data_IF_579485977618
#
_entry.id   IF_579485977618
#
_cell.length_a   1.000
_cell.length_b   1.000
_cell.length_c   1.000
_cell.angle_alpha   90.00
_cell.angle_beta   90.00
_cell.angle_gamma   90.00
#
_symmetry.space_group_name_H-M   'P 1'
#
loop_
_entity.id
_entity.type
_entity.pdbx_description
1 polymer ?
#
# COMPACT_ATOMS: atom_id res chain seq x y z
N UNK A 1 2.63 1.22 8.25
CA UNK A 1 2.56 2.06 6.46
C UNK A 1 3.89 2.18 5.83
N UNK A 2 3.96 2.28 4.55
CA UNK A 2 4.93 1.87 3.53
C UNK A 2 5.57 2.96 2.65
N UNK A 3 6.62 3.77 2.29
CA UNK A 3 6.29 4.95 1.44
C UNK A 3 5.32 4.58 0.24
N UNK A 4 4.47 4.82 -0.30
CA UNK A 4 4.16 4.60 -2.00
C UNK A 4 4.72 4.70 -2.73
N UNK A 5 5.90 5.62 -2.83
CA UNK A 5 6.37 5.65 -3.93
C UNK A 5 7.29 4.50 -4.06
N UNK A 6 8.40 4.27 -3.42
CA UNK A 6 9.23 3.46 -3.20
C UNK A 6 8.23 2.07 -3.52
N UNK A 7 7.18 1.79 -2.92
CA UNK A 7 6.58 0.25 -3.07
C UNK A 7 6.02 0.05 -4.45
N UNK A 8 5.56 1.50 -4.92
CA UNK A 8 5.34 1.37 -6.44
C UNK A 8 5.92 1.07 -7.43
N UNK A 9 7.49 1.53 -7.74
CA UNK A 9 8.78 1.80 -8.07
C UNK A 9 9.22 0.10 -7.87
N UNK A 10 9.17 -0.45 -6.33
CA UNK A 10 9.45 -1.93 -6.30
C UNK A 10 8.70 -2.97 -7.25
N UNK A 11 7.62 -3.00 -6.96
CA UNK A 11 6.35 -3.66 -7.62
C UNK A 11 6.59 -3.90 -9.43
N UNK A 12 6.79 -2.54 -9.37
CA UNK A 12 7.34 -2.41 -11.01
C UNK A 12 8.59 -3.21 -11.79
N UNK A 13 9.67 -3.65 -10.39
CA UNK A 13 10.56 -4.21 -11.12
C UNK A 13 10.77 -5.25 -11.05
N UNK A 14 9.62 -5.89 -10.04
CA UNK A 14 9.44 -6.93 -9.93
C UNK A 14 8.61 -8.14 -11.02
N UNK A 15 9.37 -8.96 -11.52
CA UNK A 15 9.37 -9.67 -12.97
C UNK A 15 8.18 -10.90 -12.90
N UNK A 16 8.34 -11.32 -11.29
CA UNK A 16 7.70 -12.51 -11.31
C UNK A 16 5.76 -12.00 -11.16
N UNK A 17 5.23 -13.22 -11.45
CA UNK A 17 3.79 -13.77 -11.70
C UNK A 17 3.62 -13.56 -9.45
N UNK A 18 4.07 -14.07 -8.44
CA UNK A 18 3.59 -14.05 -7.51
C UNK A 18 4.66 -12.98 -6.70
N UNK A 19 3.92 -12.14 -5.64
CA UNK A 19 4.79 -11.71 -4.79
C UNK A 19 4.44 -11.55 -3.42
N UNK A 20 5.03 -12.41 -2.61
CA UNK A 20 5.11 -12.19 -1.15
C UNK A 20 5.62 -11.18 -0.51
N UNK A 21 4.38 -10.76 0.78
CA UNK A 21 5.18 -9.60 1.87
C UNK A 21 5.39 -9.87 2.99
N UNK A 22 5.97 -9.90 3.66
CA UNK A 22 5.66 -9.91 4.77
C UNK A 22 6.14 -8.94 5.84
N UNK A 23 5.55 -8.96 7.16
CA UNK A 23 6.06 -7.33 7.63
C UNK A 23 6.79 -7.91 9.31
N UNK A 24 8.04 -7.73 9.78
CA UNK A 24 8.81 -7.64 10.77
C UNK A 24 7.48 -6.71 12.35
N UNK A 25 8.32 -6.83 13.85
CA UNK A 25 7.73 -6.37 14.37
C UNK A 25 8.81 -4.93 14.16
N UNK A 26 9.25 -4.40 13.73
CA UNK A 26 9.73 -3.18 13.61
C UNK A 26 9.26 -2.57 12.68
N UNK A 27 8.36 -2.94 11.95
CA UNK A 27 7.83 -2.36 10.98
C UNK A 27 8.24 -2.88 9.77
N UNK A 28 9.68 -3.52 9.25
CA UNK A 28 10.14 -3.71 7.98
C UNK A 28 9.38 -4.90 7.37
N UNK A 29 8.98 -3.99 6.11
CA UNK A 29 8.28 -5.28 5.17
C UNK A 29 9.45 -5.87 4.27
N UNK A 30 9.16 -7.18 4.08
CA UNK A 30 10.12 -8.09 3.40
C UNK A 30 9.47 -8.17 2.17
N UNK A 31 9.82 -8.04 0.85
CA UNK A 31 8.51 -8.21 -0.61
C UNK A 31 10.07 -9.62 -0.92
N UNK A 32 9.48 -10.54 -1.19
CA UNK A 32 9.62 -11.63 -2.36
C UNK A 32 8.94 -12.10 -3.24
N UNK A 33 10.06 -11.79 -4.70
CA UNK A 33 9.17 -12.47 -5.67
C UNK A 33 10.40 -13.20 -6.59
N UNK A 34 10.24 -14.53 -6.57
CA UNK A 34 11.32 -15.40 -7.21
C UNK A 34 12.55 -15.55 -6.13
N UNK A 35 13.52 -15.66 -6.88
CA UNK A 35 14.85 -15.34 -6.38
C UNK A 35 15.17 -14.24 -5.66
N UNK A 36 14.42 -13.10 -5.98
CA UNK A 36 14.55 -11.62 -5.52
C UNK A 36 14.11 -11.17 -4.19
N UNK A 37 14.67 -10.51 -3.53
CA UNK A 37 14.56 -10.20 -2.00
C UNK A 37 14.65 -8.82 -1.79
N UNK A 38 13.48 -7.69 -1.36
CA UNK A 38 13.74 -6.42 -0.75
C UNK A 38 13.18 -6.31 -0.11
N UNK A 39 13.79 -5.28 1.13
CA UNK A 39 13.26 -4.67 2.44
C UNK A 39 13.34 -3.33 2.37
N UNK A 40 11.93 -3.11 2.74
CA UNK A 40 11.25 -1.99 3.19
C UNK A 40 11.12 -1.37 4.31
N UNK A 41 12.09 -0.10 4.99
CA UNK A 41 11.38 0.51 6.21
C UNK A 41 10.12 0.93 6.20
N UNK A 42 9.23 0.63 7.12
CA UNK A 42 7.90 1.00 7.16
C UNK A 42 7.44 2.25 8.28
N UNK A 43 6.52 2.96 8.54
CA UNK A 43 6.47 3.75 9.52
C UNK A 43 5.52 3.47 10.55
N UNK A 44 5.21 3.31 11.33
CA UNK A 44 3.99 3.15 12.48
C UNK A 44 2.48 2.99 12.07
N UNK A 45 1.95 2.63 11.81
CA UNK A 45 0.44 2.31 11.22
C UNK A 45 -0.27 3.43 12.35
N UNK A 46 0.10 3.48 13.07
CA UNK A 46 -0.88 4.54 14.18
C UNK A 46 -1.23 5.54 13.54
N UNK A 47 0.08 6.66 13.22
CA UNK A 47 0.46 7.77 12.63
C UNK A 47 -0.17 8.15 11.31
N UNK A 48 -1.11 7.16 10.93
CA UNK A 48 -1.90 7.09 9.84
C UNK A 48 -3.35 7.55 10.23
N UNK A 49 -3.76 8.90 9.05
CA UNK A 49 -4.94 9.33 9.76
C UNK A 49 -6.29 8.36 9.58
N UNK A 50 -7.16 8.79 10.28
CA UNK A 50 -8.75 7.83 10.04
C UNK A 50 -9.08 8.28 9.14
N UNK A 51 -9.73 7.77 8.28
CA UNK A 51 -11.01 8.55 7.30
C UNK A 51 -11.77 9.28 8.49
N UNK A 52 -11.97 10.45 7.90
CA UNK A 52 -13.02 11.22 8.31
C UNK A 52 -14.55 10.94 7.92
N UNK A 53 -15.54 10.68 9.12
CA UNK A 53 -16.83 10.70 9.17
C UNK A 53 -17.80 11.64 8.23
N UNK A 54 -17.95 10.92 6.87
CA UNK A 54 -19.00 12.01 6.36
C UNK A 54 -20.51 11.19 6.32
N UNK A 55 -20.94 12.51 6.90
CA UNK A 55 -22.85 12.64 7.58
C UNK A 55 -23.13 12.52 6.01
N UNK A 56 -23.79 11.66 5.17
CA UNK A 56 -24.12 11.67 4.06
C UNK A 56 -25.13 12.42 4.02
N UNK A 57 -25.67 13.66 4.35
CA UNK A 57 -26.43 14.42 4.10
C UNK A 57 -27.02 15.28 2.89
N UNK A 58 -25.55 15.35 2.04
CA UNK A 58 -26.15 16.12 1.09
C UNK A 58 -24.80 15.46 -0.13
N UNK A 59 -25.42 14.30 -0.69
CA UNK A 59 -24.36 13.52 -1.57
C UNK A 59 -25.55 13.54 -2.63
N UNK A 60 -25.10 13.68 -4.00
CA UNK A 60 -25.72 13.46 -5.24
C UNK A 60 -24.79 12.83 -5.93
N UNK A 61 -25.12 11.46 -7.22
CA UNK A 61 -24.78 10.65 -7.61
C UNK A 61 -24.60 10.98 -9.55
N UNK A 62 -23.75 11.55 -10.35
CA UNK A 62 -24.30 12.05 -11.50
C UNK A 62 -23.98 10.39 -12.50
N UNK A 63 -24.30 10.31 -13.12
CA UNK A 63 -24.52 9.46 -14.22
C UNK A 63 -23.23 9.69 -15.36
N UNK A 64 -22.34 8.93 -15.25
CA UNK A 64 -20.79 9.64 -16.31
C UNK A 64 -21.45 8.57 -17.51
N UNK A 65 -22.50 9.80 -18.34
CA UNK A 65 -22.25 9.38 -19.96
C UNK A 65 -21.21 9.30 -20.73
N UNK A 66 -21.07 7.78 -20.78
CA UNK A 66 -19.93 7.58 -22.21
C UNK A 66 -20.32 8.10 -23.03
#
# INVERSE_FOLDING_TARGET
>A
MLPSRLFSELVRKLQDEDVHIEVDSRFIAKITSGATEFSLNGLDPEEYPNLPIINGSDAFRIRKTC
#
